data_IF_535147889735
#
_entry.id   IF_535147889735
#
_cell.length_a   1.000
_cell.length_b   1.000
_cell.length_c   1.000
_cell.angle_alpha   90.00
_cell.angle_beta   90.00
_cell.angle_gamma   90.00
#
_symmetry.space_group_name_H-M   'P 1'
#
loop_
_entity.id
_entity.type
_entity.pdbx_description
1 polymer ?
#
# COMPACT_ATOMS: atom_id res chain seq x y z
N UNK A 1 -14.29 -7.97 69.98
CA UNK A 1 -15.66 -8.88 69.72
C UNK A 1 -16.45 -7.97 70.10
N UNK A 2 -16.66 -7.05 68.13
CA UNK A 2 -17.74 -7.24 67.80
C UNK A 2 -19.16 -7.16 68.58
N UNK A 3 -20.33 -6.68 67.41
CA UNK A 3 -20.40 -5.60 66.74
C UNK A 3 -22.04 -4.98 66.87
N UNK A 4 -21.79 -3.94 66.05
CA UNK A 4 -22.69 -2.45 66.98
C UNK A 4 -24.01 -3.14 64.84
N UNK A 5 -24.89 -3.13 65.58
CA UNK A 5 -26.35 -3.31 65.02
C UNK A 5 -26.84 -2.19 63.77
N UNK A 6 -27.52 -2.54 62.95
CA UNK A 6 -28.46 -1.82 62.35
C UNK A 6 -29.56 -0.67 62.80
N UNK A 7 -29.84 0.31 62.50
CA UNK A 7 -30.51 1.14 61.42
C UNK A 7 -31.20 2.54 61.50
N UNK A 8 -31.06 2.92 60.27
CA UNK A 8 -32.27 3.61 59.62
C UNK A 8 -33.16 4.99 60.34
N UNK A 9 -32.37 6.06 59.68
CA UNK A 9 -33.68 7.24 59.69
C UNK A 9 -34.34 7.88 60.33
N UNK A 10 -34.42 9.62 60.02
CA UNK A 10 -35.15 10.33 60.39
C UNK A 10 -35.50 11.44 61.72
N UNK A 11 -34.78 12.30 61.16
CA UNK A 11 -35.37 13.47 62.27
C UNK A 11 -35.47 13.99 63.91
N UNK A 12 -34.66 15.41 63.57
CA UNK A 12 -34.75 16.35 64.61
C UNK A 12 -34.63 16.47 66.03
N UNK A 13 -34.27 17.70 66.23
CA UNK A 13 -34.22 18.30 67.48
C UNK A 13 -34.66 17.98 69.05
N UNK A 14 -33.86 18.60 69.65
CA UNK A 14 -34.22 19.01 71.44
C UNK A 14 -33.59 17.72 72.18
N UNK A 15 -32.67 18.24 73.17
CA UNK A 15 -32.98 18.92 74.59
C UNK A 15 -31.37 19.24 75.19
N UNK A 16 -31.26 20.49 75.37
CA UNK A 16 -31.75 20.94 76.78
C UNK A 16 -30.89 20.24 77.80
N UNK A 17 -30.20 21.17 78.68
CA UNK A 17 -29.36 21.60 79.86
C UNK A 17 -29.20 22.73 80.22
N UNK A 18 -29.83 23.36 81.25
CA UNK A 18 -30.08 24.50 81.88
C UNK A 18 -28.57 24.61 82.92
N UNK A 19 -28.08 25.98 83.08
CA UNK A 19 -27.63 26.44 83.87
C UNK A 19 -27.48 27.71 83.68
N UNK A 20 -28.58 28.53 84.82
CA UNK A 20 -28.76 29.87 84.72
C UNK A 20 -27.38 31.02 85.70
N UNK A 21 -26.42 31.88 84.83
CA UNK A 21 -26.22 32.49 85.61
C UNK A 21 -26.27 33.74 84.72
N UNK A 22 -27.03 34.40 85.45
CA UNK A 22 -26.97 36.28 84.81
C UNK A 22 -25.88 36.78 84.69
N UNK A 23 -25.47 37.26 83.34
CA UNK A 23 -25.45 38.61 83.01
C UNK A 23 -26.08 39.36 82.52
N UNK A 24 -26.51 40.29 83.16
CA UNK A 24 -27.78 41.49 82.85
C UNK A 24 -25.87 42.53 82.76
N UNK A 25 -26.04 42.71 81.23
CA UNK A 25 -25.76 44.31 80.98
C UNK A 25 -25.92 44.32 79.42
N UNK A 26 -26.42 45.19 79.32
CA UNK A 26 -26.95 46.01 77.76
C UNK A 26 -26.70 45.43 76.64
N UNK A 27 -27.81 45.18 75.71
CA UNK A 27 -27.37 45.08 74.42
C UNK A 27 -28.22 46.87 73.84
N UNK A 28 -26.84 47.34 73.77
CA UNK A 28 -27.15 49.08 72.89
C UNK A 28 -27.33 48.20 71.47
N UNK A 29 -28.50 48.48 70.93
CA UNK A 29 -29.11 48.56 69.87
C UNK A 29 -27.93 49.80 69.57
N UNK A 30 -26.87 49.92 69.51
CA UNK A 30 -26.07 50.40 68.26
C UNK A 30 -26.39 50.57 66.95
N UNK A 31 -28.04 51.54 66.72
CA UNK A 31 -28.48 52.70 65.41
C UNK A 31 -27.30 53.08 65.13
N UNK A 32 -26.36 52.70 64.13
CA UNK A 32 -25.29 53.15 63.97
C UNK A 32 -25.68 53.85 62.73
N UNK A 33 -25.69 54.98 62.73
CA UNK A 33 -26.39 55.93 62.02
C UNK A 33 -25.26 56.31 60.89
N UNK A 34 -25.29 55.80 59.76
CA UNK A 34 -23.96 56.16 58.50
C UNK A 34 -24.11 57.53 58.07
N UNK A 35 -23.63 58.18 58.48
CA UNK A 35 -23.26 59.46 57.62
C UNK A 35 -23.05 59.46 56.41
N UNK A 36 -24.14 60.02 55.15
CA UNK A 36 -23.96 59.83 53.67
C UNK A 36 -22.86 59.74 52.79
N UNK A 37 -21.63 60.64 54.04
CA UNK A 37 -20.46 60.45 53.10
C UNK A 37 -19.40 58.87 53.44
N UNK A 38 -20.21 58.23 55.07
CA UNK A 38 -19.67 56.87 54.87
C UNK A 38 -20.22 56.01 53.75
N UNK A 39 -21.33 56.14 53.99
CA UNK A 39 -22.08 55.07 52.50
C UNK A 39 -21.56 55.54 51.46
N UNK A 40 -21.06 56.63 51.04
CA UNK A 40 -20.90 56.94 49.57
C UNK A 40 -19.31 56.37 49.94
N UNK A 41 -17.77 56.29 50.78
CA UNK A 41 -17.06 55.72 50.88
C UNK A 41 -17.41 54.15 50.40
N UNK A 42 -18.23 53.49 50.97
CA UNK A 42 -18.50 52.18 50.83
C UNK A 42 -18.78 51.81 49.12
N UNK A 43 -20.04 52.19 48.98
CA UNK A 43 -20.35 52.17 47.14
C UNK A 43 -19.26 52.79 46.87
N UNK A 44 -18.54 53.53 47.07
CA UNK A 44 -16.97 53.03 45.76
C UNK A 44 -16.40 52.60 46.30
N UNK A 45 -16.04 52.58 47.35
CA UNK A 45 -15.20 50.76 47.37
C UNK A 45 -15.20 49.25 46.70
N UNK A 46 -16.78 49.63 46.70
CA UNK A 46 -17.61 48.26 46.47
C UNK A 46 -17.93 48.44 44.37
N UNK A 47 -17.67 49.68 43.97
CA UNK A 47 -17.68 49.84 42.79
C UNK A 47 -16.44 49.60 42.12
N UNK A 48 -15.27 50.24 42.68
CA UNK A 48 -13.86 49.76 42.52
C UNK A 48 -13.50 48.67 42.48
N UNK A 49 -13.56 47.75 43.78
CA UNK A 49 -13.47 46.21 43.73
C UNK A 49 -14.13 45.16 42.29
N UNK A 50 -16.01 46.08 41.88
CA UNK A 50 -16.48 45.35 40.71
C UNK A 50 -15.82 45.68 39.67
N UNK A 51 -14.95 47.04 39.65
CA UNK A 51 -14.60 46.80 38.15
C UNK A 51 -13.08 46.39 38.09
N UNK A 52 -12.31 46.34 39.47
CA UNK A 52 -11.22 45.69 39.23
C UNK A 52 -11.27 44.30 39.05
N UNK A 53 -12.39 43.81 39.85
CA UNK A 53 -12.74 42.10 39.29
C UNK A 53 -12.81 41.76 37.84
N UNK A 54 -13.82 42.76 37.09
CA UNK A 54 -14.47 42.83 36.06
C UNK A 54 -13.13 43.15 34.91
N UNK A 55 -11.73 44.24 35.36
CA UNK A 55 -10.90 43.82 34.37
C UNK A 55 -10.35 43.02 34.71
N UNK A 56 -9.77 42.06 35.49
CA UNK A 56 -9.20 40.92 36.09
C UNK A 56 -9.99 39.65 34.85
N UNK A 57 -11.07 39.44 34.95
CA UNK A 57 -11.72 38.69 34.49
C UNK A 57 -11.50 39.09 32.84
N UNK A 58 -12.14 40.10 32.45
CA UNK A 58 -11.69 40.48 30.98
C UNK A 58 -10.29 40.03 30.48
N UNK A 59 -9.05 40.00 31.39
CA UNK A 59 -7.56 40.46 31.11
C UNK A 59 -7.61 38.59 30.93
N UNK A 60 -8.20 37.78 32.17
CA UNK A 60 -7.79 36.38 31.73
C UNK A 60 -8.94 35.73 30.92
N UNK A 61 -9.79 36.66 30.64
CA UNK A 61 -10.65 35.70 29.30
C UNK A 61 -10.00 36.19 27.32
N UNK A 62 -9.08 37.01 27.64
CA UNK A 62 -8.62 37.96 26.71
C UNK A 62 -7.36 36.80 26.30
N UNK A 63 -6.54 36.64 27.86
CA UNK A 63 -5.58 35.68 27.87
C UNK A 63 -6.27 34.11 27.10
N UNK A 64 -6.96 33.75 27.66
CA UNK A 64 -7.51 32.05 26.98
C UNK A 64 -7.96 32.42 25.53
N UNK A 65 -8.54 33.26 25.63
CA UNK A 65 -8.71 33.14 24.66
C UNK A 65 -7.90 33.59 22.81
N UNK A 66 -6.26 34.29 23.58
CA UNK A 66 -5.50 34.17 22.51
C UNK A 66 -4.76 33.03 22.52
N UNK A 67 -4.10 32.22 23.41
CA UNK A 67 -3.88 30.72 23.76
C UNK A 67 -4.49 29.93 23.23
N UNK A 68 -6.11 29.52 23.23
CA UNK A 68 -6.74 28.77 22.43
C UNK A 68 -6.52 29.07 20.91
N UNK A 69 -6.53 30.02 20.72
CA UNK A 69 -6.64 30.84 19.09
C UNK A 69 -5.44 30.36 18.85
N UNK A 70 -3.91 30.76 19.38
CA UNK A 70 -2.60 29.69 19.09
C UNK A 70 -2.58 28.69 19.03
N UNK A 71 -3.15 27.40 19.95
CA UNK A 71 -2.58 26.43 19.85
C UNK A 71 -3.56 25.88 18.41
N UNK A 72 -4.74 26.19 18.28
CA UNK A 72 -5.52 26.11 17.00
C UNK A 72 -4.92 26.22 15.85
N UNK A 73 -4.14 27.42 15.72
CA UNK A 73 -3.67 27.89 14.65
C UNK A 73 -2.07 27.06 14.88
N UNK A 74 -1.68 26.79 15.73
CA UNK A 74 -0.63 25.85 15.36
C UNK A 74 -1.04 24.45 15.33
N UNK A 75 -1.73 23.72 15.96
CA UNK A 75 -2.72 22.40 15.30
C UNK A 75 -2.67 22.56 13.60
N UNK A 76 -3.36 23.83 13.32
CA UNK A 76 -4.01 23.55 11.25
C UNK A 76 -2.37 24.10 11.08
N UNK A 77 -1.43 24.50 11.52
CA UNK A 77 -0.21 24.61 10.75
C UNK A 77 0.59 23.03 10.79
N UNK A 78 0.68 22.51 12.19
CA UNK A 78 1.44 20.96 11.56
C UNK A 78 0.36 19.65 11.49
N UNK A 79 -1.13 20.26 11.21
CA UNK A 79 -1.56 18.54 10.42
C UNK A 79 -1.36 19.12 9.13
N UNK A 80 -1.36 20.85 8.55
CA UNK A 80 -0.84 20.94 7.21
C UNK A 80 0.46 20.28 7.07
N UNK A 81 1.63 20.69 8.12
CA UNK A 81 3.06 19.74 7.62
C UNK A 81 3.15 18.46 7.24
N UNK A 82 2.15 17.88 8.34
CA UNK A 82 1.99 16.63 8.16
C UNK A 82 1.18 15.89 7.16
N UNK A 83 0.49 16.52 6.60
CA UNK A 83 -0.08 15.89 5.28
C UNK A 83 1.01 16.17 4.29
N UNK A 84 1.54 17.68 4.18
CA UNK A 84 2.60 17.72 3.06
C UNK A 84 3.49 16.66 3.29
N UNK A 85 4.38 16.52 4.18
CA UNK A 85 5.22 15.11 4.95
C UNK A 85 4.71 14.14 4.34
N UNK A 86 3.84 13.57 4.87
CA UNK A 86 2.72 12.49 4.33
C UNK A 86 3.25 12.21 2.96
N UNK A 87 2.31 13.21 1.57
CA UNK A 87 1.99 13.32 0.62
C UNK A 87 3.61 13.46 -0.07
N UNK A 88 5.20 14.16 0.57
CA UNK A 88 6.03 14.11 -0.03
C UNK A 88 6.70 12.24 0.68
N UNK A 89 6.33 11.98 1.10
CA UNK A 89 7.10 10.54 1.64
C UNK A 89 6.50 9.05 0.61
N UNK A 90 5.24 9.71 0.20
CA UNK A 90 4.46 8.77 -0.97
C UNK A 90 4.73 9.20 -1.91
N UNK A 91 4.96 10.35 -2.51
CA UNK A 91 5.80 10.55 -3.56
C UNK A 91 7.15 9.72 -4.08
N UNK A 92 7.85 10.01 -2.66
CA UNK A 92 9.49 9.39 -2.54
C UNK A 92 9.22 7.86 -3.02
N UNK A 93 8.46 7.32 -1.88
CA UNK A 93 8.16 5.60 -2.64
C UNK A 93 7.64 5.11 -3.40
N UNK A 94 6.71 6.37 -4.13
CA UNK A 94 6.21 5.94 -5.65
C UNK A 94 7.12 5.99 -6.54
N UNK A 95 8.41 6.72 -6.43
CA UNK A 95 9.08 6.76 -6.90
C UNK A 95 10.45 5.75 -6.84
N UNK A 96 10.66 5.21 -5.51
CA UNK A 96 11.61 4.32 -5.54
C UNK A 96 11.00 3.00 -5.92
N UNK A 97 9.53 3.03 -5.73
CA UNK A 97 9.09 1.32 -6.26
C UNK A 97 9.44 1.45 -8.10
N UNK A 98 8.65 2.53 -8.28
CA UNK A 98 8.94 2.98 -10.19
C UNK A 98 10.17 2.89 -10.41
N UNK A 99 11.80 3.23 -9.60
CA UNK A 99 12.66 2.69 -9.80
C UNK A 99 13.40 1.26 -9.90
N UNK A 100 13.09 1.00 -8.68
CA UNK A 100 13.35 -0.61 -8.41
C UNK A 100 12.57 -1.64 -9.31
N UNK A 101 11.48 -1.58 -9.68
CA UNK A 101 10.64 -2.07 -10.92
C UNK A 101 12.12 -1.85 -12.45
N UNK A 102 12.45 -0.52 -12.52
CA UNK A 102 13.00 -0.77 -13.74
C UNK A 102 14.30 -0.94 -13.89
N UNK A 103 15.41 -1.23 -12.44
CA UNK A 103 16.35 -1.81 -12.43
C UNK A 103 16.24 -3.12 -12.38
N UNK A 104 15.30 -3.69 -12.07
CA UNK A 104 14.89 -5.10 -12.01
C UNK A 104 14.58 -5.00 -13.19
N UNK A 105 13.63 -4.45 -14.15
CA UNK A 105 13.60 -4.94 -16.15
C UNK A 105 15.21 -4.96 -16.70
N UNK A 106 15.50 -4.13 -16.20
CA UNK A 106 17.12 -3.70 -16.96
C UNK A 106 18.07 -4.94 -16.15
N UNK A 107 18.17 -5.48 -15.35
CA UNK A 107 18.58 -6.75 -14.33
C UNK A 107 18.28 -7.74 -15.71
N UNK A 108 17.26 -7.90 -15.24
CA UNK A 108 16.32 -9.11 -16.25
C UNK A 108 16.59 -9.21 -17.98
N UNK A 109 16.62 -7.68 -18.47
CA UNK A 109 16.70 -7.73 -19.56
C UNK A 109 18.17 -8.43 -20.00
N UNK A 110 19.04 -7.96 -19.10
CA UNK A 110 20.61 -8.63 -19.34
C UNK A 110 20.65 -10.01 -19.21
N UNK A 111 20.23 -10.33 -18.30
CA UNK A 111 19.86 -11.75 -17.69
C UNK A 111 19.28 -13.20 -18.86
N UNK A 112 18.38 -12.45 -19.64
CA UNK A 112 17.63 -12.79 -20.51
C UNK A 112 18.56 -12.76 -22.19
N UNK A 113 19.12 -12.07 -22.55
CA UNK A 113 20.16 -11.97 -23.63
C UNK A 113 21.29 -12.59 -23.14
N UNK A 114 22.02 -12.93 -21.84
CA UNK A 114 23.12 -13.83 -21.40
C UNK A 114 22.89 -15.27 -21.85
N UNK A 115 21.13 -15.54 -21.21
CA UNK A 115 20.70 -16.55 -22.09
C UNK A 115 20.43 -16.94 -23.41
N UNK A 116 20.33 -15.87 -24.48
CA UNK A 116 20.37 -15.93 -25.60
C UNK A 116 18.71 -16.07 -26.20
N UNK A 117 17.85 -15.20 -24.59
CA UNK A 117 16.43 -15.57 -25.16
C UNK A 117 16.07 -14.16 -25.44
N UNK A 118 14.88 -13.28 -26.28
CA UNK A 118 14.46 -12.84 -26.64
C UNK A 118 14.26 -11.46 -25.52
N UNK A 119 14.46 -10.19 -25.15
CA UNK A 119 13.95 -9.43 -24.81
C UNK A 119 12.58 -9.09 -24.17
N UNK A 120 11.54 -9.55 -25.10
CA UNK A 120 10.43 -9.64 -25.13
C UNK A 120 9.79 -10.72 -24.58
N UNK A 121 10.81 -11.59 -23.91
CA UNK A 121 9.79 -12.16 -22.54
C UNK A 121 9.91 -11.70 -21.76
N UNK A 122 10.54 -10.51 -21.02
CA UNK A 122 10.37 -9.63 -19.59
C UNK A 122 9.22 -9.69 -19.00
N UNK A 123 8.27 -9.36 -19.64
CA UNK A 123 7.12 -9.41 -19.07
C UNK A 123 6.55 -10.85 -18.76
N UNK A 124 7.15 -11.59 -19.09
CA UNK A 124 6.58 -12.99 -18.58
C UNK A 124 7.66 -13.60 -17.29
N UNK A 125 8.66 -13.09 -17.63
CA UNK A 125 9.91 -13.73 -16.53
C UNK A 125 10.10 -12.95 -15.19
N UNK A 126 9.52 -11.73 -15.43
CA UNK A 126 10.01 -11.19 -14.22
C UNK A 126 8.99 -11.34 -13.03
N UNK A 127 9.22 -11.29 -11.70
CA UNK A 127 8.46 -11.90 -10.59
C UNK A 127 9.16 -10.70 -9.39
N UNK A 128 8.30 -10.91 -8.48
CA UNK A 128 9.02 -10.10 -7.04
C UNK A 128 10.22 -10.10 -6.23
N UNK A 129 10.80 -11.36 -7.02
CA UNK A 129 12.12 -11.89 -6.50
C UNK A 129 13.10 -11.55 -7.56
N UNK A 130 14.44 -11.36 -7.44
CA UNK A 130 15.47 -12.00 -8.29
C UNK A 130 16.03 -13.22 -8.60
N UNK A 131 15.63 -13.88 -7.80
CA UNK A 131 15.74 -15.66 -7.51
C UNK A 131 14.54 -16.39 -8.14
N UNK A 132 13.27 -15.85 -8.31
CA UNK A 132 12.36 -16.59 -9.06
C UNK A 132 12.30 -16.06 -10.27
N UNK A 133 12.73 -14.71 -10.75
CA UNK A 133 12.68 -13.96 -12.08
C UNK A 133 13.64 -14.84 -12.66
N UNK A 134 15.15 -15.44 -12.08
CA UNK A 134 16.09 -16.53 -12.69
C UNK A 134 15.51 -17.87 -12.83
N UNK A 135 14.66 -17.98 -12.06
CA UNK A 135 14.13 -20.05 -12.28
C UNK A 135 13.28 -19.81 -13.67
N UNK A 136 11.83 -18.65 -13.63
CA UNK A 136 11.49 -18.42 -15.00
C UNK A 136 12.40 -18.63 -16.31
N UNK A 137 13.36 -17.61 -15.86
CA UNK A 137 14.04 -17.74 -17.55
C UNK A 137 14.94 -18.99 -18.08
N UNK A 138 15.64 -19.94 -16.84
CA UNK A 138 16.01 -21.13 -16.88
C UNK A 138 14.50 -21.73 -17.57
N UNK A 139 13.65 -21.61 -16.90
CA UNK A 139 12.61 -22.47 -17.33
C UNK A 139 12.07 -22.76 -18.65
N UNK A 140 11.85 -21.13 -18.81
CA UNK A 140 11.82 -20.51 -20.18
C UNK A 140 12.48 -20.94 -21.38
N UNK A 141 13.86 -21.28 -21.11
CA UNK A 141 15.03 -21.30 -21.70
C UNK A 141 14.95 -22.97 -22.46
N UNK A 142 14.66 -23.72 -21.35
CA UNK A 142 14.92 -25.12 -21.31
C UNK A 142 13.46 -25.78 -22.56
N UNK A 143 12.13 -24.72 -22.04
CA UNK A 143 10.86 -24.80 -22.73
C UNK A 143 11.21 -24.38 -24.05
N UNK A 144 11.46 -23.36 -24.33
CA UNK A 144 11.34 -22.68 -25.98
C UNK A 144 12.98 -23.25 -26.65
N UNK A 145 14.07 -23.54 -26.13
CA UNK A 145 14.89 -24.30 -26.45
C UNK A 145 14.68 -25.98 -27.01
N UNK A 146 13.44 -26.83 -26.62
CA UNK A 146 12.78 -28.06 -26.83
C UNK A 146 11.91 -27.72 -28.30
N UNK A 147 11.42 -26.21 -27.93
CA UNK A 147 9.76 -26.14 -28.96
C UNK A 147 10.78 -25.36 -30.30
N UNK A 148 11.86 -25.03 -30.46
CA UNK A 148 12.93 -24.59 -31.26
C UNK A 148 13.54 -25.72 -32.20
N UNK A 149 14.16 -26.76 -31.40
CA UNK A 149 14.60 -27.79 -32.08
C UNK A 149 13.26 -28.64 -32.33
N UNK A 150 12.24 -28.74 -32.02
CA UNK A 150 11.25 -29.62 -32.26
C UNK A 150 10.71 -29.45 -33.69
N UNK A 151 10.78 -27.96 -33.66
CA UNK A 151 10.45 -27.49 -35.27
C UNK A 151 11.10 -27.38 -36.35
N UNK A 152 12.63 -27.08 -35.97
CA UNK A 152 13.84 -27.44 -36.36
C UNK A 152 13.95 -28.89 -37.36
N UNK A 153 13.60 -30.09 -36.35
CA UNK A 153 13.40 -31.50 -36.43
C UNK A 153 12.68 -31.39 -37.83
N UNK A 154 11.31 -30.95 -37.65
CA UNK A 154 10.03 -30.95 -38.28
C UNK A 154 10.67 -30.32 -39.99
N UNK A 155 10.99 -29.23 -39.86
CA UNK A 155 11.65 -28.62 -40.80
C UNK A 155 12.69 -29.75 -41.73
N UNK A 156 13.59 -30.14 -41.00
CA UNK A 156 14.55 -31.19 -41.77
C UNK A 156 13.92 -31.92 -42.42
N UNK A 157 13.12 -32.53 -41.40
CA UNK A 157 12.67 -34.15 -41.93
C UNK A 157 11.35 -33.83 -43.65
N UNK A 158 11.03 -32.72 -43.38
CA UNK A 158 10.17 -32.40 -44.65
C UNK A 158 11.01 -32.08 -45.77
N UNK A 159 12.07 -31.89 -45.47
CA UNK A 159 13.01 -31.58 -47.07
C UNK A 159 13.34 -32.75 -47.21
N UNK A 160 12.84 -33.95 -47.52
CA UNK A 160 13.75 -35.26 -48.06
C UNK A 160 13.82 -34.43 -49.50
N UNK A 161 14.93 -34.37 -50.42
CA UNK A 161 15.36 -33.73 -51.74
C UNK A 161 14.21 -34.76 -52.38
N UNK A 162 13.20 -33.61 -53.71
CA UNK A 162 12.42 -34.96 -54.40
C UNK A 162 13.66 -35.44 -54.89
N UNK A 163 13.31 -36.83 -54.94
CA UNK A 163 13.86 -37.68 -55.34
C UNK A 163 13.94 -37.44 -56.77
N UNK A 164 15.09 -36.87 -57.97
CA UNK A 164 14.56 -36.93 -58.76
C UNK A 164 13.89 -37.61 -59.49
N UNK A 165 12.75 -36.61 -60.15
CA UNK A 165 11.61 -37.32 -61.35
C UNK A 165 12.40 -36.66 -62.37
N UNK A 166 13.72 -37.08 -62.74
CA UNK A 166 14.37 -37.71 -64.34
C UNK A 166 12.88 -38.29 -64.69
N UNK A 167 12.89 -38.52 -65.59
CA UNK A 167 11.82 -39.55 -66.39
C UNK A 167 12.11 -40.70 -65.98
N UNK A 168 10.52 -41.39 -64.89
CA UNK A 168 11.03 -42.41 -64.28
C UNK A 168 11.69 -43.93 -65.82
N UNK A 169 12.52 -44.34 -65.80
CA UNK A 169 13.75 -44.56 -66.80
C UNK A 169 13.11 -46.11 -65.81
N UNK A 170 12.29 -47.37 -66.47
CA UNK A 170 12.47 -48.17 -66.01
C UNK A 170 13.54 -49.41 -65.88
N UNK A 171 13.99 -49.72 -65.06
CA UNK A 171 15.47 -50.60 -64.39
C UNK A 171 15.43 -51.65 -65.78
N UNK A 172 16.32 -52.40 -65.99
CA UNK A 172 16.58 -53.47 -66.22
C UNK A 172 16.16 -54.45 -66.58
N UNK A 173 15.91 -54.57 -64.89
CA UNK A 173 14.47 -55.35 -64.32
C UNK A 173 13.66 -55.96 -64.66
N UNK A 174 12.95 -54.66 -64.76
CA UNK A 174 11.22 -54.18 -64.52
C UNK A 174 11.33 -54.19 -65.91
N UNK A 175 12.20 -54.21 -66.55
CA UNK A 175 12.16 -53.70 -68.39
C UNK A 175 11.94 -55.79 -68.81
N UNK A 176 12.47 -56.50 -68.09
CA UNK A 176 12.78 -57.75 -68.20
C UNK A 176 11.68 -58.71 -67.89
N UNK A 177 11.06 -58.18 -66.77
CA UNK A 177 9.88 -58.66 -66.22
C UNK A 177 8.19 -58.41 -66.93
N UNK A 178 8.57 -57.49 -68.13
CA UNK A 178 6.91 -57.65 -68.54
C UNK A 178 6.93 -58.65 -69.12
N UNK A 179 5.64 -59.19 -68.60
CA UNK A 179 5.04 -60.23 -69.41
C UNK A 179 5.04 -60.56 -70.65
N UNK A 180 4.32 -59.44 -71.36
CA UNK A 180 4.07 -59.20 -73.12
C UNK A 180 5.90 -59.48 -73.88
N UNK A 181 6.13 -59.81 -74.38
CA UNK A 181 7.25 -60.23 -75.19
C UNK A 181 7.30 -58.98 -76.24
N UNK A 182 6.22 -57.97 -76.58
CA UNK A 182 6.14 -57.49 -77.97
C UNK A 182 6.72 -55.68 -77.10
N UNK A 183 5.70 -55.44 -75.94
CA UNK A 183 6.32 -54.34 -75.40
C UNK A 183 7.22 -54.18 -74.38
N UNK A 184 8.20 -55.60 -73.67
CA UNK A 184 9.23 -55.92 -73.15
C UNK A 184 10.33 -55.50 -74.29
N UNK A 185 10.20 -55.82 -75.74
CA UNK A 185 11.59 -55.76 -76.61
C UNK A 185 10.96 -53.91 -77.12
N UNK A 186 10.08 -53.62 -77.59
CA UNK A 186 10.20 -51.96 -77.35
C UNK A 186 10.57 -51.38 -76.27
N UNK A 187 10.27 -51.32 -74.91
CA UNK A 187 11.00 -50.89 -73.68
C UNK A 187 12.91 -51.25 -73.75
N UNK A 188 12.87 -52.37 -74.05
CA UNK A 188 14.25 -52.68 -74.46
C UNK A 188 15.31 -51.65 -75.42
N UNK A 189 13.99 -51.64 -76.38
CA UNK A 189 14.71 -50.59 -77.37
C UNK A 189 14.83 -49.45 -77.34
N UNK A 190 13.77 -48.84 -76.69
CA UNK A 190 13.75 -47.48 -75.49
C UNK A 190 14.37 -47.13 -74.90
N UNK A 191 15.09 -47.73 -74.06
CA UNK A 191 15.88 -47.99 -72.81
C UNK A 191 17.71 -48.67 -73.04
N UNK A 192 18.03 -48.77 -74.34
CA UNK A 192 18.77 -49.91 -74.93
C UNK A 192 20.48 -49.32 -74.44
N UNK A 193 20.29 -47.93 -73.47
CA UNK A 193 21.37 -47.43 -72.51
C UNK A 193 21.63 -48.54 -71.55
N UNK A 194 20.69 -49.26 -71.23
CA UNK A 194 20.55 -50.05 -69.88
C UNK A 194 20.80 -51.52 -70.18
N UNK A 195 20.85 -51.89 -71.56
CA UNK A 195 21.11 -53.00 -72.09
C UNK A 195 22.77 -52.81 -72.87
N UNK A 196 23.48 -52.01 -72.59
CA UNK A 196 24.66 -52.08 -73.82
C UNK A 196 25.38 -51.83 -72.38
N UNK A 197 25.72 -53.32 -71.76
CA UNK A 197 27.15 -53.61 -70.94
C UNK A 197 27.78 -54.60 -71.25
#
# INVERSE_FOLDING_TARGET
MSENTQAVETEALEQDVTQEEQVETKQEKAERTFTRAEFGKAIAAEIAKARASWEAEQAEAIEKAKSEGERLAKLTKDERAKEEEAKRIQAIEERERALAIKEMRVATQTLLSEEGLPGEFIDFVIDETAEATKEKIGTLRQIFDKAVEARVDERLTQKAPRKGTGPVSMTKAEIMAIENDEERQAMIAANIGLFKN
#
